data_IF_368569992266
#
_entry.id   IF_368569992266
#
_cell.length_a   1.000
_cell.length_b   1.000
_cell.length_c   1.000
_cell.angle_alpha   90.00
_cell.angle_beta   90.00
_cell.angle_gamma   90.00
#
_symmetry.space_group_name_H-M   'P 1'
#
loop_
_entity.id
_entity.type
_entity.pdbx_description
1 polymer ?
#
# COMPACT_ATOMS: atom_id res chain seq x y z
N UNK A 1 14.08 2.37 -14.51
CA UNK A 1 14.05 1.43 -13.40
C UNK A 1 15.17 1.01 -12.32
N UNK A 2 15.79 0.03 -12.53
CA UNK A 2 17.08 0.13 -11.90
C UNK A 2 17.70 0.87 -11.38
N UNK A 3 18.39 1.76 -12.35
CA UNK A 3 18.75 2.97 -12.01
C UNK A 3 18.29 3.64 -10.78
N UNK A 4 17.52 4.45 -11.01
CA UNK A 4 16.50 4.97 -9.61
C UNK A 4 16.73 4.13 -8.76
N UNK A 5 16.65 3.25 -8.60
CA UNK A 5 16.44 2.21 -7.35
C UNK A 5 17.86 2.19 -6.72
N UNK A 6 18.58 2.06 -7.47
CA UNK A 6 20.05 2.09 -7.27
C UNK A 6 20.38 2.77 -6.31
N UNK A 7 20.29 4.43 -6.58
CA UNK A 7 20.46 5.99 -6.25
C UNK A 7 19.14 6.01 -4.90
N UNK A 8 18.37 4.93 -4.71
CA UNK A 8 17.61 5.15 -3.67
C UNK A 8 16.50 5.83 -3.48
N UNK A 9 15.51 5.94 -5.08
CA UNK A 9 15.11 6.98 -5.68
C UNK A 9 13.64 5.86 -6.35
N UNK A 10 12.79 6.50 -5.82
CA UNK A 10 11.48 5.89 -6.24
C UNK A 10 10.98 5.81 -7.35
N UNK A 11 10.42 4.51 -8.77
CA UNK A 11 10.37 4.49 -10.01
C UNK A 11 8.83 3.66 -9.98
N UNK A 12 7.82 4.42 -11.14
CA UNK A 12 7.27 3.63 -11.34
C UNK A 12 6.86 3.74 -13.02
N UNK A 13 5.95 3.22 -13.47
CA UNK A 13 5.36 3.31 -14.78
C UNK A 13 4.13 3.21 -14.71
N UNK A 14 3.67 5.12 -15.63
CA UNK A 14 2.43 5.23 -15.71
C UNK A 14 1.70 4.55 -17.06
N UNK A 15 0.65 3.76 -16.91
CA UNK A 15 0.07 3.16 -17.68
C UNK A 15 -1.55 3.71 -18.22
N UNK A 16 -1.70 4.25 -19.58
CA UNK A 16 -2.59 4.81 -20.03
C UNK A 16 -3.94 3.95 -19.68
N UNK A 17 -5.12 4.85 -19.09
CA UNK A 17 -6.36 3.80 -18.64
C UNK A 17 -7.38 3.46 -19.96
N UNK A 18 -7.14 2.47 -20.41
CA UNK A 18 -8.18 1.81 -21.50
C UNK A 18 -9.31 1.66 -21.01
N UNK A 19 -10.06 1.57 -19.73
CA UNK A 19 -10.87 0.97 -19.19
C UNK A 19 -12.03 2.63 -19.33
N UNK A 20 -13.09 1.88 -19.52
CA UNK A 20 -14.59 2.83 -20.56
C UNK A 20 -14.78 3.73 -18.64
N UNK A 21 -15.23 4.59 -18.95
CA UNK A 21 -15.40 5.81 -17.72
C UNK A 21 -16.52 4.86 -17.30
N UNK A 22 -16.14 4.12 -15.77
CA UNK A 22 -17.31 3.58 -14.77
C UNK A 22 -17.86 4.95 -14.68
N UNK A 23 -19.30 4.95 -14.98
CA UNK A 23 -20.72 6.20 -14.62
C UNK A 23 -20.30 6.84 -13.09
N UNK A 24 -19.45 6.43 -12.08
CA UNK A 24 -19.15 6.97 -10.55
C UNK A 24 -18.04 7.72 -10.70
N UNK A 25 -16.88 7.72 -11.55
CA UNK A 25 -15.25 8.03 -11.48
C UNK A 25 -15.19 9.40 -11.92
N UNK A 26 -15.06 10.29 -10.65
CA UNK A 26 -14.95 12.17 -11.11
C UNK A 26 -13.86 12.11 -12.07
N UNK A 27 -13.64 12.31 -13.10
CA UNK A 27 -12.82 12.55 -14.06
C UNK A 27 -11.46 13.82 -13.59
N UNK A 28 -11.62 14.32 -12.85
CA UNK A 28 -10.78 15.13 -12.57
C UNK A 28 -9.59 14.64 -11.13
N UNK A 29 -10.10 12.98 -10.91
CA UNK A 29 -9.70 12.77 -9.54
C UNK A 29 -8.42 11.84 -9.69
N UNK A 30 -7.10 11.91 -9.26
CA UNK A 30 -6.01 11.23 -9.58
C UNK A 30 -6.13 9.72 -8.31
N UNK A 31 -5.90 8.80 -9.07
CA UNK A 31 -6.11 7.30 -7.93
C UNK A 31 -4.94 6.70 -8.40
N UNK A 32 -4.30 6.83 -6.94
CA UNK A 32 -3.02 5.99 -7.19
C UNK A 32 -3.03 4.73 -6.29
N UNK A 33 -2.74 3.49 -6.47
CA UNK A 33 -2.69 2.44 -6.03
C UNK A 33 -1.03 2.12 -5.43
N UNK A 34 -1.10 1.59 -4.41
CA UNK A 34 0.37 0.84 -4.06
C UNK A 34 0.28 -0.37 -3.49
N UNK A 35 1.17 -1.20 -3.90
CA UNK A 35 1.88 -2.22 -3.90
C UNK A 35 2.15 -2.01 -1.75
N UNK A 36 2.22 -3.17 -0.92
CA UNK A 36 2.39 -2.86 0.49
C UNK A 36 3.84 -3.39 0.20
N UNK A 37 4.37 -4.53 0.28
CA UNK A 37 5.82 -4.53 0.65
C UNK A 37 6.79 -4.53 -0.41
N UNK A 38 8.34 -4.29 -0.37
CA UNK A 38 9.22 -3.66 -1.01
C UNK A 38 8.66 -2.37 -1.91
N UNK A 39 7.71 -1.78 -1.59
CA UNK A 39 6.67 -0.33 -1.96
C UNK A 39 6.83 0.57 -0.85
N UNK A 40 5.91 0.21 -0.28
CA UNK A 40 5.59 1.07 1.09
C UNK A 40 6.03 0.95 2.44
N UNK A 41 6.31 -0.27 2.28
CA UNK A 41 6.94 -1.15 3.60
C UNK A 41 8.35 -2.10 3.10
N UNK A 42 8.96 -2.00 3.69
CA UNK A 42 10.55 -3.02 3.78
C UNK A 42 10.25 -4.09 3.23
N UNK A 43 11.75 -5.15 2.67
CA UNK A 43 11.46 -6.23 2.49
C UNK A 43 11.57 -7.47 2.68
N UNK A 44 11.73 -6.84 4.84
CA UNK A 44 12.51 -7.40 5.72
C UNK A 44 11.12 -8.61 6.28
N UNK A 45 9.65 -8.88 6.11
CA UNK A 45 9.28 -9.18 6.55
C UNK A 45 8.70 -10.81 5.11
N UNK A 46 9.20 -10.34 3.79
CA UNK A 46 9.56 -11.20 2.57
C UNK A 46 10.82 -11.70 2.76
N UNK A 47 12.17 -11.28 3.58
CA UNK A 47 13.02 -12.12 3.63
C UNK A 47 12.87 -13.20 4.88
N UNK A 48 11.94 -13.38 5.92
CA UNK A 48 11.54 -14.32 6.72
C UNK A 48 10.71 -15.19 5.64
N UNK A 49 9.77 -15.09 5.21
CA UNK A 49 8.85 -15.75 4.86
C UNK A 49 9.97 -16.89 4.02
N UNK A 50 10.94 -16.02 2.76
CA UNK A 50 11.56 -16.71 2.11
C UNK A 50 12.66 -17.65 3.21
N UNK A 51 12.74 -17.32 4.26
CA UNK A 51 14.31 -17.84 4.95
C UNK A 51 13.44 -18.77 5.67
N UNK A 52 12.31 -19.18 6.13
CA UNK A 52 11.93 -19.66 7.35
C UNK A 52 10.43 -19.67 7.17
N UNK A 53 9.69 -19.30 6.18
CA UNK A 53 8.73 -19.64 5.85
C UNK A 53 7.23 -19.46 6.63
N UNK A 54 6.32 -20.29 6.01
CA UNK A 54 4.96 -19.27 6.57
C UNK A 54 4.52 -18.86 8.14
N UNK A 55 4.98 -20.14 8.83
CA UNK A 55 4.49 -20.18 10.25
C UNK A 55 5.83 -19.31 10.91
N UNK A 56 7.30 -18.89 10.62
CA UNK A 56 7.87 -17.98 11.29
C UNK A 56 7.37 -16.60 10.93
N UNK A 57 6.47 -16.51 9.60
CA UNK A 57 6.48 -14.95 9.15
C UNK A 57 5.24 -14.70 9.77
N UNK A 58 4.35 -15.66 9.87
CA UNK A 58 2.96 -15.46 10.93
C UNK A 58 3.53 -15.15 12.08
N UNK A 59 3.98 -15.84 12.76
CA UNK A 59 4.72 -15.66 14.12
C UNK A 59 5.22 -14.67 14.75
N UNK A 60 6.00 -14.03 13.65
CA UNK A 60 6.62 -12.00 13.71
C UNK A 60 5.63 -11.57 13.58
N UNK A 61 4.75 -11.35 12.74
CA UNK A 61 3.82 -10.82 12.18
C UNK A 61 2.79 -10.34 13.74
N UNK A 62 2.45 -11.50 14.44
CA UNK A 62 2.06 -11.11 15.57
C UNK A 62 2.20 -10.88 16.50
N UNK A 63 3.82 -11.58 16.77
CA UNK A 63 4.73 -10.83 18.02
C UNK A 63 5.47 -9.44 17.82
N UNK A 64 5.72 -9.23 16.20
CA UNK A 64 5.65 -7.36 16.36
C UNK A 64 4.83 -7.00 15.84
N UNK A 65 3.34 -7.42 16.09
CA UNK A 65 2.28 -6.41 15.81
C UNK A 65 1.91 -5.26 16.28
N UNK A 66 2.71 -4.70 17.08
CA UNK A 66 2.72 -3.53 17.57
C UNK A 66 3.66 -2.33 17.34
N UNK A 67 4.83 -2.98 16.14
CA UNK A 67 6.16 -2.42 16.00
C UNK A 67 5.59 -1.88 14.34
N UNK A 68 5.83 -0.98 13.85
CA UNK A 68 5.75 -0.43 12.63
C UNK A 68 6.74 -0.93 11.60
N UNK A 69 5.77 -1.16 10.79
CA UNK A 69 7.14 -1.61 9.49
C UNK A 69 7.76 -0.79 9.10
N UNK A 70 9.39 -1.45 9.00
CA UNK A 70 10.58 -0.21 8.12
C UNK A 70 9.30 0.58 6.76
N UNK A 71 9.95 1.49 6.78
CA UNK A 71 9.26 2.38 5.71
C UNK A 71 9.97 1.72 4.48
N UNK A 72 9.83 1.51 2.85
CA UNK A 72 9.81 1.11 1.58
C UNK A 72 10.17 2.43 0.99
N UNK A 73 11.28 2.25 -0.36
CA UNK A 73 11.07 3.34 -1.46
C UNK A 73 10.34 4.15 -1.30
N UNK A 74 8.74 4.19 -1.14
CA UNK A 74 7.62 5.07 -1.62
C UNK A 74 7.22 5.42 -0.22
N UNK A 75 7.62 5.47 1.05
CA UNK A 75 7.17 6.10 1.76
C UNK A 75 7.18 7.38 1.90
N UNK A 76 8.01 8.29 1.86
CA UNK A 76 8.06 9.98 1.27
C UNK A 76 7.01 10.06 0.69
N UNK A 77 7.03 9.44 -0.87
CA UNK A 77 6.24 9.80 -1.91
C UNK A 77 4.58 9.85 -1.33
N UNK A 78 4.16 8.62 -0.39
CA UNK A 78 2.99 8.81 0.03
C UNK A 78 2.82 9.76 1.03
N UNK A 79 3.65 10.22 1.70
CA UNK A 79 3.42 11.52 2.66
C UNK A 79 3.23 12.98 2.24
N UNK A 80 4.43 12.89 1.29
CA UNK A 80 3.72 14.22 -0.09
C UNK A 80 2.73 14.21 -0.23
N UNK A 81 2.08 12.72 -1.13
CA UNK A 81 0.79 13.00 -1.47
C UNK A 81 -0.20 13.24 -0.09
N UNK A 82 0.03 12.59 0.60
CA UNK A 82 -0.90 13.05 2.04
C UNK A 82 -1.17 14.04 2.64
N UNK A 83 0.41 15.17 2.50
CA UNK A 83 0.37 16.56 2.55
C UNK A 83 -0.81 17.63 1.61
N UNK A 84 -0.41 17.06 0.24
CA UNK A 84 -1.45 18.06 -1.14
C UNK A 84 -2.94 17.37 -0.96
N UNK A 85 -3.14 16.32 -0.19
CA UNK A 85 -4.49 16.35 0.18
C UNK A 85 -4.97 16.96 1.50
N UNK A 86 -4.13 17.01 2.27
CA UNK A 86 -4.46 18.19 3.70
C UNK A 86 -4.91 19.33 2.85
N UNK A 87 -3.89 19.52 2.06
CA UNK A 87 -4.34 21.23 1.77
C UNK A 87 -5.21 21.38 0.75
N UNK A 88 -5.73 20.73 0.45
CA UNK A 88 -6.96 20.69 -0.71
C UNK A 88 -8.09 21.20 0.52
N UNK A 89 -8.94 22.23 0.29
CA UNK A 89 -9.97 22.97 0.97
C UNK A 89 -11.16 22.80 0.33
N UNK A 90 -11.38 21.49 -0.15
CA UNK A 90 -13.00 21.27 -0.63
C UNK A 90 -12.94 19.95 -0.11
N UNK A 91 -14.34 19.80 -0.26
CA UNK A 91 -15.18 18.39 0.15
C UNK A 91 -14.71 17.13 -0.07
N UNK A 92 -13.98 17.04 -1.43
CA UNK A 92 -13.46 16.24 -2.24
C UNK A 92 -12.20 16.47 -2.62
N UNK A 93 -10.99 15.56 -2.16
CA UNK A 93 -9.37 15.70 -2.36
C UNK A 93 -9.24 15.00 -4.16
N UNK A 94 -8.57 15.72 -4.62
CA UNK A 94 -8.37 15.57 -5.87
C UNK A 94 -7.16 14.48 -6.27
N UNK A 95 -7.14 14.01 -4.87
CA UNK A 95 -5.89 12.75 -5.14
C UNK A 95 -6.93 11.58 -3.93
N UNK A 96 -6.56 10.34 -4.32
CA UNK A 96 -7.29 9.14 -3.92
C UNK A 96 -5.88 7.78 -3.49
N UNK A 97 -5.60 7.77 -2.75
CA UNK A 97 -4.39 6.61 -2.23
C UNK A 97 -5.42 5.50 -1.98
N UNK A 98 -4.88 4.44 -2.62
CA UNK A 98 -5.22 2.84 -1.83
C UNK A 98 -3.90 2.33 -1.54
N UNK A 99 -3.87 1.09 -1.45
CA UNK A 99 -2.75 -0.18 -0.74
C UNK A 99 -3.53 -1.79 -0.98
N UNK A 100 -2.39 -1.88 -1.96
CA UNK A 100 -3.31 -3.59 -2.37
C UNK A 100 -2.09 -4.23 -1.70
N UNK A 101 -2.46 -5.64 -0.89
CA UNK A 101 -0.65 -6.45 -0.67
C UNK A 101 -1.35 -7.71 -0.64
N UNK A 102 -0.93 -8.37 -0.51
CA UNK A 102 -0.91 -10.14 -0.52
C UNK A 102 -1.33 -10.26 0.96
N UNK A 103 -0.56 -9.57 2.14
CA UNK A 103 -0.78 -9.84 3.26
C UNK A 103 -2.33 -10.25 4.20
N UNK A 104 -2.25 -11.92 4.48
CA UNK A 104 -3.04 -12.28 5.16
C UNK A 104 -3.67 -11.53 6.23
N UNK A 105 -4.82 -11.99 6.73
CA UNK A 105 -4.95 -11.86 8.36
C UNK A 105 -4.16 -12.02 9.61
N UNK A 106 -2.58 -12.63 9.61
CA UNK A 106 -2.31 -12.05 10.64
C UNK A 106 -1.59 -10.53 10.66
N UNK A 107 -0.88 -10.23 9.64
CA UNK A 107 -0.65 -9.02 9.50
C UNK A 107 -1.09 -7.57 9.21
N UNK A 108 -2.87 -7.93 9.26
CA UNK A 108 -3.48 -6.45 9.16
C UNK A 108 -3.34 -5.29 9.78
N UNK A 109 -3.11 -6.41 11.20
CA UNK A 109 -3.04 -5.02 12.71
C UNK A 109 -2.00 -4.28 12.23
N UNK A 110 -0.56 -4.71 11.86
CA UNK A 110 0.85 -4.49 11.94
C UNK A 110 0.72 -3.39 10.94
N UNK A 111 -0.12 -3.72 9.25
CA UNK A 111 -0.12 -2.78 8.43
C UNK A 111 -0.81 -1.48 8.97
N UNK A 112 -2.10 -1.94 9.10
CA UNK A 112 -2.83 -0.50 9.93
C UNK A 112 -2.38 -0.01 10.76
N UNK A 113 -1.67 -0.47 11.78
CA UNK A 113 -0.62 0.42 12.73
C UNK A 113 0.47 1.15 12.22
N UNK A 114 1.12 0.75 11.05
CA UNK A 114 2.35 1.18 10.44
C UNK A 114 1.64 2.76 9.96
N UNK A 115 0.54 2.51 9.01
CA UNK A 115 0.18 3.68 8.47
C UNK A 115 -0.56 4.78 9.23
N UNK A 116 -0.92 4.34 10.66
CA UNK A 116 -1.40 5.01 11.54
C UNK A 116 0.23 5.82 12.72
N UNK A 117 1.04 5.15 12.58
CA UNK A 117 2.01 5.71 13.19
C UNK A 117 2.71 6.86 12.26
N UNK A 118 2.31 6.51 10.77
CA UNK A 118 3.38 7.59 9.46
C UNK A 118 2.06 8.31 9.30
N UNK A 119 1.38 8.68 10.02
CA UNK A 119 -0.23 9.50 9.95
C UNK A 119 -0.67 9.59 8.84
N UNK A 120 -0.38 8.33 7.62
CA UNK A 120 -1.22 8.30 6.30
C UNK A 120 -2.46 7.61 6.32
N UNK A 121 -3.11 7.41 7.80
CA UNK A 121 -4.30 6.50 7.69
C UNK A 121 -5.32 6.63 7.25
N UNK A 122 -5.41 7.98 7.34
CA UNK A 122 -7.29 8.33 7.13
C UNK A 122 -7.24 8.40 5.50
N UNK A 123 -6.97 7.82 4.53
CA UNK A 123 -6.66 7.79 2.91
C UNK A 123 -7.30 6.70 2.50
N UNK A 124 -6.45 5.50 3.39
CA UNK A 124 -6.46 3.94 2.51
C UNK A 124 -8.02 3.08 2.41
N UNK A 125 -8.68 3.70 1.73
CA UNK A 125 -9.94 2.54 1.78
C UNK A 125 -9.30 1.14 1.50
N UNK A 126 -9.69 0.19 1.94
CA UNK A 126 -9.65 -1.54 2.07
C UNK A 126 -10.04 -2.00 0.94
N UNK A 127 -9.25 -2.32 0.25
CA UNK A 127 -9.92 -3.30 -1.10
C UNK A 127 -8.84 -4.81 -0.51
N UNK A 128 -9.90 -5.66 -0.80
CA UNK A 128 -9.06 -7.04 -0.26
C UNK A 128 -9.91 -7.57 -1.70
N UNK A 129 -8.66 -7.98 -2.18
CA UNK A 129 -9.00 -9.11 -3.36
C UNK A 129 -8.25 -10.70 -3.29
N UNK A 130 -8.53 -11.04 -2.25
CA UNK A 130 -8.74 -12.64 -1.71
C UNK A 130 -9.97 -12.91 -1.46
N UNK A 131 -11.10 -13.04 -2.02
CA UNK A 131 -12.21 -14.42 -2.29
C UNK A 131 -13.40 -14.42 -2.94
N UNK A 132 -12.64 -14.52 -4.56
CA UNK A 132 -13.61 -14.92 -5.99
C UNK A 132 -13.13 -16.05 -6.57
N UNK A 133 -12.38 -17.17 -5.93
CA UNK A 133 -12.28 -18.38 -6.30
C UNK A 133 -12.45 -19.46 -5.80
N UNK A 134 -13.64 -19.94 -5.30
CA UNK A 134 -14.56 -20.78 -5.22
C UNK A 134 -15.88 -20.65 -4.40
N UNK A 135 -16.64 -20.49 -5.70
CA UNK A 135 -18.03 -20.11 -6.02
C UNK A 135 -18.36 -20.35 -7.61
N UNK A 136 -17.62 -21.39 -8.11
CA UNK A 136 -18.52 -21.95 -9.31
C UNK A 136 -17.53 -23.48 -9.34
N UNK A 137 -18.16 -24.22 -8.71
CA UNK A 137 -18.21 -25.41 -8.84
C UNK A 137 -18.98 -26.30 -8.46
#
# INVERSE_FOLDING_TARGET
MRKALKAGFAAATILPSSAAPLAEVNPKQLRIAFDGDAVLFSDESERIYRRDGLDAFESNEILAAKQPLPGGPFKNFLAMLHQIQLDSLGNISPIRTALITARGAPAHERVIRTLRAWNTSALMKRYSWVERTKANS
#
